data_IF_698992311786
#
_entry.id   IF_698992311786
#
_cell.length_a   1.000
_cell.length_b   1.000
_cell.length_c   1.000
_cell.angle_alpha   90.00
_cell.angle_beta   90.00
_cell.angle_gamma   90.00
#
_symmetry.space_group_name_H-M   'P 1'
#
loop_
_entity.id
_entity.type
_entity.pdbx_description
1 polymer ?
#
# COMPACT_ATOMS: atom_id res chain seq x y z
N UNK A 1 13.19 8.84 -19.67
CA UNK A 1 13.86 7.40 -19.04
C UNK A 1 15.02 6.86 -20.34
N UNK A 2 15.96 6.47 -19.99
CA UNK A 2 16.60 6.29 -20.85
C UNK A 2 16.11 4.77 -21.90
N UNK A 3 16.55 4.81 -23.07
CA UNK A 3 15.88 3.68 -23.51
C UNK A 3 16.63 2.05 -23.38
N UNK A 4 16.30 1.41 -22.98
CA UNK A 4 16.95 0.01 -22.94
C UNK A 4 17.14 -0.40 -24.44
N UNK A 5 18.65 -1.08 -23.75
CA UNK A 5 19.60 -1.51 -24.97
C UNK A 5 18.61 -3.19 -25.42
N UNK A 6 18.68 -3.45 -26.75
CA UNK A 6 18.04 -4.59 -27.24
C UNK A 6 18.46 -5.78 -26.31
N UNK A 7 19.84 -5.66 -25.93
CA UNK A 7 20.02 -6.93 -24.78
C UNK A 7 19.71 -6.77 -22.98
N UNK A 8 19.36 -5.66 -22.78
CA UNK A 8 18.14 -5.59 -21.28
C UNK A 8 16.35 -5.91 -21.71
N UNK A 9 15.86 -5.48 -22.92
CA UNK A 9 14.82 -5.80 -23.53
C UNK A 9 14.76 -7.36 -23.51
N UNK A 10 15.98 -7.93 -24.21
CA UNK A 10 15.80 -9.57 -23.68
C UNK A 10 15.84 -9.95 -23.02
N UNK A 11 16.92 -9.62 -22.14
CA UNK A 11 16.64 -10.35 -20.58
C UNK A 11 14.88 -9.89 -20.04
N UNK A 12 14.79 -8.52 -20.09
CA UNK A 12 13.53 -8.46 -19.33
C UNK A 12 11.98 -9.06 -19.67
N UNK A 13 12.54 -10.00 -21.22
CA UNK A 13 11.47 -10.71 -21.52
C UNK A 13 11.88 -12.19 -21.01
N UNK A 14 12.82 -12.23 -21.10
CA UNK A 14 12.98 -13.75 -20.27
C UNK A 14 12.47 -13.99 -19.13
N UNK A 15 12.68 -13.09 -18.41
CA UNK A 15 12.39 -12.79 -17.10
C UNK A 15 11.05 -12.89 -16.53
N UNK A 16 9.94 -11.98 -17.43
CA UNK A 16 9.08 -11.67 -17.41
C UNK A 16 8.28 -12.88 -17.66
N UNK A 17 8.78 -13.90 -18.79
CA UNK A 17 8.29 -15.21 -18.65
C UNK A 17 8.06 -15.77 -17.19
N UNK A 18 9.13 -16.06 -16.86
CA UNK A 18 10.12 -16.65 -15.63
C UNK A 18 9.09 -16.53 -14.22
N UNK A 19 8.67 -14.60 -14.37
CA UNK A 19 7.96 -14.37 -13.20
C UNK A 19 6.56 -14.44 -13.22
N UNK A 20 5.77 -14.27 -14.67
CA UNK A 20 3.99 -15.39 -14.89
C UNK A 20 4.07 -16.28 -14.52
N UNK A 21 5.18 -17.56 -14.82
CA UNK A 21 4.96 -19.00 -14.69
C UNK A 21 5.31 -19.26 -13.51
N UNK A 22 5.93 -18.52 -12.56
CA UNK A 22 5.76 -18.08 -10.98
C UNK A 22 7.11 -19.23 -10.71
N UNK A 23 8.03 -19.60 -11.77
CA UNK A 23 9.74 -19.97 -11.68
C UNK A 23 10.36 -19.41 -10.66
N UNK A 24 10.02 -17.67 -10.89
CA UNK A 24 10.72 -16.99 -9.62
C UNK A 24 10.09 -16.12 -9.32
N UNK A 25 9.81 -16.02 -7.85
CA UNK A 25 8.52 -15.91 -7.15
C UNK A 25 8.96 -14.79 -5.99
N UNK A 26 10.79 -14.79 -5.38
CA UNK A 26 11.34 -13.83 -4.61
C UNK A 26 12.28 -13.55 -5.00
N UNK A 27 13.01 -11.68 -4.61
CA UNK A 27 13.79 -10.81 -5.20
C UNK A 27 14.85 -11.81 -4.94
N UNK A 28 15.52 -12.58 -4.02
CA UNK A 28 16.68 -13.31 -3.76
C UNK A 28 16.75 -13.96 -5.20
N UNK A 29 15.78 -15.23 -5.13
CA UNK A 29 15.91 -15.92 -6.59
C UNK A 29 15.97 -15.45 -8.38
N UNK A 30 15.52 -14.02 -8.20
CA UNK A 30 15.70 -12.85 -9.05
C UNK A 30 16.86 -12.42 -9.51
N UNK A 31 17.77 -12.40 -8.37
CA UNK A 31 18.93 -11.57 -8.48
C UNK A 31 19.96 -12.79 -8.69
N UNK A 32 19.76 -13.94 -8.12
CA UNK A 32 20.49 -15.26 -8.06
C UNK A 32 20.53 -15.51 -9.26
N UNK A 33 19.22 -15.54 -10.26
CA UNK A 33 19.27 -16.00 -11.32
C UNK A 33 19.68 -15.33 -12.12
N UNK A 34 19.67 -13.92 -12.45
CA UNK A 34 20.60 -13.05 -12.93
C UNK A 34 21.75 -12.92 -12.81
N UNK A 35 22.40 -13.72 -11.37
CA UNK A 35 23.71 -14.14 -11.23
C UNK A 35 24.76 -14.83 -12.17
N UNK A 36 23.72 -15.82 -12.20
CA UNK A 36 24.31 -17.19 -13.01
C UNK A 36 24.22 -16.95 -14.44
N UNK A 37 23.49 -15.96 -15.18
CA UNK A 37 23.52 -15.62 -16.23
C UNK A 37 24.67 -14.73 -17.25
N UNK A 38 25.66 -15.25 -17.56
CA UNK A 38 27.22 -14.40 -17.86
C UNK A 38 26.86 -13.41 -18.64
N UNK A 39 26.32 -12.08 -18.26
CA UNK A 39 26.20 -10.72 -18.41
C UNK A 39 27.59 -9.57 -18.45
N UNK A 40 27.68 -9.35 -19.64
CA UNK A 40 29.06 -8.49 -19.49
C UNK A 40 28.97 -7.44 -18.94
N UNK A 41 27.32 -6.60 -18.35
CA UNK A 41 26.95 -5.16 -18.09
C UNK A 41 26.10 -5.66 -16.61
N UNK A 42 26.27 -4.77 -15.73
CA UNK A 42 25.14 -4.71 -14.50
C UNK A 42 23.76 -4.69 -15.28
N UNK A 43 22.87 -5.43 -14.60
CA UNK A 43 21.33 -5.23 -14.96
C UNK A 43 20.74 -4.51 -14.20
N UNK A 44 21.09 -3.65 -13.27
CA UNK A 44 20.58 -2.98 -11.88
C UNK A 44 18.62 -2.52 -12.33
N UNK A 45 19.23 -2.15 -13.68
CA UNK A 45 17.62 -1.13 -14.36
C UNK A 45 16.27 -2.88 -14.44
N UNK A 46 17.08 -3.95 -15.06
CA UNK A 46 16.21 -4.70 -15.30
C UNK A 46 15.74 -5.73 -14.03
N UNK A 47 16.77 -5.94 -13.21
CA UNK A 47 16.53 -6.27 -11.94
C UNK A 47 14.94 -5.27 -11.13
N UNK A 48 15.16 -4.15 -11.16
CA UNK A 48 14.50 -3.39 -10.29
C UNK A 48 12.82 -3.30 -11.03
N UNK A 49 13.07 -3.05 -12.17
CA UNK A 49 11.63 -3.58 -13.12
C UNK A 49 11.16 -4.75 -12.80
N UNK A 50 11.92 -5.85 -13.20
CA UNK A 50 11.32 -7.25 -12.58
C UNK A 50 11.26 -7.57 -11.15
N UNK A 51 11.35 -6.65 -10.35
CA UNK A 51 11.09 -6.28 -8.55
C UNK A 51 9.72 -6.29 -8.85
N UNK A 52 9.44 -5.12 -9.99
CA UNK A 52 7.92 -3.68 -9.57
C UNK A 52 7.18 -5.18 -10.40
N UNK A 53 7.24 -5.96 -10.71
CA UNK A 53 6.62 -6.91 -11.27
C UNK A 53 6.00 -8.04 -10.09
N UNK A 54 7.43 -8.45 -10.08
CA UNK A 54 7.67 -9.60 -8.75
C UNK A 54 6.63 -9.14 -7.70
N UNK A 55 6.49 -7.53 -7.05
CA UNK A 55 5.36 -6.97 -5.88
C UNK A 55 4.29 -7.09 -6.91
N UNK A 56 3.67 -7.08 -8.10
CA UNK A 56 2.34 -6.60 -8.54
C UNK A 56 1.92 -7.89 -8.25
N UNK A 57 2.63 -9.17 -8.55
CA UNK A 57 2.37 -10.45 -8.72
C UNK A 57 2.26 -11.29 -7.57
N UNK A 58 3.16 -10.96 -6.30
CA UNK A 58 3.44 -11.94 -5.23
C UNK A 58 2.99 -10.91 -3.89
N UNK A 59 3.01 -9.65 -3.70
CA UNK A 59 3.05 -8.67 -2.69
C UNK A 59 1.46 -8.49 -1.77
N UNK A 60 0.89 -8.61 -3.15
CA UNK A 60 -1.15 -8.55 -2.49
C UNK A 60 -0.93 -6.71 -1.98
N UNK A 61 -1.74 -6.91 -0.61
CA UNK A 61 -1.99 -5.73 -0.02
C UNK A 61 -0.48 -4.65 -0.11
N UNK A 62 0.75 -5.57 0.32
CA UNK A 62 2.22 -4.58 0.26
C UNK A 62 2.83 -3.93 -0.89
N UNK A 63 1.88 -4.67 -2.31
CA UNK A 63 2.81 -4.20 -3.70
C UNK A 63 2.91 -2.56 -3.93
N UNK A 64 2.18 -1.64 -3.45
CA UNK A 64 2.45 -0.30 -2.88
C UNK A 64 3.71 0.05 -2.26
N UNK A 65 4.31 -0.79 -1.24
CA UNK A 65 5.15 -0.92 -0.83
C UNK A 65 6.58 0.02 -1.15
N UNK A 66 7.09 0.96 -0.86
CA UNK A 66 8.56 0.99 -1.86
C UNK A 66 9.18 2.06 -0.45
N UNK A 67 10.39 2.02 -0.55
CA UNK A 67 11.17 2.51 0.85
C UNK A 67 11.33 4.09 0.80
N UNK A 68 10.98 4.84 -0.61
CA UNK A 68 11.01 6.23 -0.84
C UNK A 68 9.86 6.84 -0.35
N UNK A 69 8.85 5.96 -0.12
CA UNK A 69 7.50 6.70 0.63
C UNK A 69 7.45 6.02 1.91
N UNK A 70 7.69 4.89 2.44
CA UNK A 70 6.89 4.15 3.41
C UNK A 70 8.80 3.61 3.96
N UNK A 71 9.58 4.50 4.32
CA UNK A 71 10.77 3.95 4.87
C UNK A 71 11.06 3.11 6.15
N UNK A 72 10.16 3.76 7.06
CA UNK A 72 10.44 3.20 8.13
C UNK A 72 9.54 1.65 8.34
N UNK A 73 8.46 1.43 7.71
CA UNK A 73 7.46 0.45 7.20
C UNK A 73 8.16 -0.61 6.55
N UNK A 74 9.06 -0.16 5.52
CA UNK A 74 9.93 -1.04 4.60
C UNK A 74 10.99 -1.91 5.25
N UNK A 75 11.80 -1.08 6.08
CA UNK A 75 12.59 -1.46 7.33
C UNK A 75 12.19 -2.58 8.07
N UNK A 76 10.60 -2.39 8.75
CA UNK A 76 9.94 -2.68 9.08
C UNK A 76 9.36 -4.71 8.43
N UNK A 77 9.40 -4.25 7.03
CA UNK A 77 8.44 -5.73 6.48
C UNK A 77 9.40 -6.15 5.35
N UNK A 78 10.76 -5.27 4.85
CA UNK A 78 11.31 -6.04 3.54
C UNK A 78 12.75 -6.66 4.37
N UNK A 79 12.95 -7.77 3.43
CA UNK A 79 14.24 -7.95 3.99
C UNK A 79 15.19 -7.59 2.66
N UNK A 80 16.34 -6.70 2.85
CA UNK A 80 17.02 -6.72 1.60
C UNK A 80 17.66 -7.71 1.36
N UNK A 81 18.09 -7.81 -0.05
CA UNK A 81 19.08 -9.01 -0.35
C UNK A 81 20.46 -8.15 -1.18
N UNK A 82 21.24 -8.80 -0.89
CA UNK A 82 22.80 -7.71 -1.32
C UNK A 82 22.44 -6.47 -1.05
N UNK A 83 23.46 -5.78 -1.92
CA UNK A 83 23.56 -4.45 -2.02
C UNK A 83 22.09 -3.70 -2.77
N UNK A 84 21.43 -4.90 -3.20
CA UNK A 84 20.18 -3.83 -3.71
C UNK A 84 19.21 -3.19 -2.48
N UNK A 85 19.63 -2.07 -2.13
CA UNK A 85 19.00 -0.97 -1.17
C UNK A 85 17.28 -1.22 -1.38
N UNK A 86 16.89 -0.67 -2.47
CA UNK A 86 15.42 -0.56 -3.50
C UNK A 86 14.94 -2.09 -3.85
N UNK A 87 15.00 -3.23 -3.30
CA UNK A 87 14.64 -4.11 -3.28
C UNK A 87 14.83 -5.46 -2.15
N UNK A 88 13.98 -6.12 -2.44
CA UNK A 88 13.86 -7.20 -1.32
C UNK A 88 12.88 -8.17 -1.33
N UNK A 89 12.58 -9.23 0.02
CA UNK A 89 11.43 -10.07 0.14
C UNK A 89 10.68 -9.66 1.19
N UNK A 90 9.41 -9.89 0.98
CA UNK A 90 8.61 -9.35 2.32
C UNK A 90 8.63 -10.50 3.38
N UNK A 91 8.87 -10.06 4.39
CA UNK A 91 9.18 -10.91 5.63
C UNK A 91 7.88 -11.49 5.85
N UNK A 92 8.19 -13.09 5.93
CA UNK A 92 7.10 -13.95 5.88
C UNK A 92 6.71 -14.18 7.78
N UNK A 93 7.66 -13.92 8.27
CA UNK A 93 7.33 -14.42 9.86
C UNK A 93 7.35 -12.45 11.08
N UNK A 94 6.69 -12.33 11.19
CA UNK A 94 6.59 -11.26 11.79
C UNK A 94 7.23 -11.41 13.49
N UNK A 95 7.96 -12.39 13.65
CA UNK A 95 8.46 -12.39 15.09
C UNK A 95 9.27 -11.48 15.71
N UNK A 96 9.94 -10.55 14.85
CA UNK A 96 10.60 -9.22 15.42
C UNK A 96 10.46 -8.13 14.74
N UNK A 97 8.76 -7.42 14.24
CA UNK A 97 8.72 -6.65 13.85
C UNK A 97 7.61 -5.80 14.27
N UNK A 98 8.11 -4.53 14.53
CA UNK A 98 7.24 -3.07 15.02
C UNK A 98 6.37 -3.01 14.26
N UNK A 99 5.36 -3.83 14.02
CA UNK A 99 4.15 -3.53 12.84
C UNK A 99 2.28 -3.04 13.97
N UNK A 100 2.13 -2.51 13.67
CA UNK A 100 0.71 -1.72 13.97
C UNK A 100 -0.08 -1.90 12.88
N UNK A 101 -1.50 -2.75 13.41
CA UNK A 101 -2.38 -2.79 12.19
C UNK A 101 -4.01 -2.58 12.94
N UNK A 102 -4.73 -1.37 12.51
CA UNK A 102 -6.10 -1.04 12.44
C UNK A 102 -6.55 -1.17 11.48
N UNK A 103 -8.25 -1.81 11.73
CA UNK A 103 -8.74 -2.48 11.17
C UNK A 103 -10.21 -1.53 11.68
N UNK A 104 -10.54 -0.76 10.56
CA UNK A 104 -11.80 -0.05 10.59
C UNK A 104 -13.02 -0.19 9.62
N UNK A 105 -13.92 0.12 10.39
CA UNK A 105 -15.76 -0.22 9.47
C UNK A 105 -16.14 0.97 9.35
N UNK A 106 -17.35 0.97 7.98
CA UNK A 106 -18.00 2.20 8.06
C UNK A 106 -19.77 2.16 8.52
N UNK A 107 -19.98 2.52 9.39
CA UNK A 107 -21.61 2.18 9.77
C UNK A 107 -22.69 2.75 9.18
N UNK A 108 -23.47 1.98 8.38
CA UNK A 108 -24.41 2.57 7.40
C UNK A 108 -24.00 2.51 6.18
N UNK A 109 -22.51 2.14 5.71
CA UNK A 109 -22.11 2.16 4.65
C UNK A 109 -23.32 1.27 3.86
N UNK A 110 -23.98 -0.26 4.22
CA UNK A 110 -24.85 -1.06 3.49
C UNK A 110 -26.20 -0.19 2.84
N UNK A 111 -26.61 0.67 4.40
CA UNK A 111 -27.66 0.97 4.22
C UNK A 111 -27.72 2.32 3.07
N UNK A 112 -26.71 3.42 2.95
CA UNK A 112 -26.20 4.18 2.21
C UNK A 112 -26.15 3.89 0.67
N UNK A 113 -25.55 2.95 0.69
CA UNK A 113 -25.52 2.12 -1.04
C UNK A 113 -26.61 1.51 -1.40
N UNK A 114 -27.77 0.88 -0.70
CA UNK A 114 -28.65 0.86 -1.24
C UNK A 114 -29.59 2.09 -1.29
N UNK A 115 -30.08 3.06 -0.48
CA UNK A 115 -30.57 4.07 -0.90
C UNK A 115 -30.13 5.21 -1.67
N UNK A 116 -28.80 4.80 -1.82
CA UNK A 116 -28.01 6.03 -3.10
C UNK A 116 -27.94 5.35 -4.41
N UNK A 117 -28.63 4.42 -4.70
CA UNK A 117 -28.37 3.53 -6.09
C UNK A 117 -28.83 4.28 -6.73
N UNK A 118 -29.82 5.34 -6.93
CA UNK A 118 -30.34 6.41 -8.04
C UNK A 118 -29.75 7.92 -8.11
N UNK A 119 -28.63 7.70 -6.76
CA UNK A 119 -27.76 8.97 -6.93
C UNK A 119 -26.03 8.14 -7.42
N UNK A 120 -25.69 7.77 -8.22
CA UNK A 120 -24.58 7.27 -8.84
C UNK A 120 -23.68 8.17 -8.65
N UNK A 121 -23.29 9.42 -8.58
CA UNK A 121 -22.41 10.59 -8.18
C UNK A 121 -21.92 10.52 -6.81
N UNK A 122 -23.04 9.99 -6.00
CA UNK A 122 -22.27 9.91 -4.34
C UNK A 122 -21.44 8.66 -4.25
N UNK A 123 -22.39 7.81 -5.07
CA UNK A 123 -21.55 6.54 -5.05
C UNK A 123 -19.91 6.24 -5.48
N UNK A 124 -19.80 7.26 -6.34
CA UNK A 124 -18.77 7.77 -7.18
C UNK A 124 -17.54 7.92 -6.01
N UNK A 125 -18.07 9.11 -5.85
CA UNK A 125 -17.57 10.32 -4.78
C UNK A 125 -16.97 9.34 -3.15
N UNK A 126 -17.56 8.57 -2.88
CA UNK A 126 -17.46 7.61 -1.30
C UNK A 126 -16.35 6.54 -2.17
N UNK A 127 -16.86 5.87 -3.43
CA UNK A 127 -15.32 5.15 -3.90
C UNK A 127 -14.25 5.49 -3.96
N UNK A 128 -14.29 6.81 -4.53
CA UNK A 128 -12.69 7.51 -5.04
C UNK A 128 -12.00 7.87 -3.99
N UNK A 129 -12.86 8.24 -2.59
CA UNK A 129 -12.31 8.27 -1.28
C UNK A 129 -11.81 7.17 -0.80
N UNK A 130 -13.06 5.99 -0.76
CA UNK A 130 -11.90 4.64 -0.06
C UNK A 130 -11.04 3.85 -1.21
N UNK A 131 -11.29 4.30 -2.59
CA UNK A 131 -9.58 4.19 -3.14
C UNK A 131 -8.42 4.72 -3.47
N UNK A 132 -8.90 6.03 -2.96
CA UNK A 132 -7.72 7.02 -3.30
C UNK A 132 -7.21 8.19 -2.04
N UNK A 133 -8.39 8.18 -1.56
CA UNK A 133 -8.14 9.26 -0.16
C UNK A 133 -8.02 8.85 0.64
N UNK A 134 -8.17 7.55 1.31
CA UNK A 134 -7.35 6.85 2.55
C UNK A 134 -5.93 6.54 2.54
N UNK A 135 -5.31 6.14 1.02
CA UNK A 135 -3.95 6.02 0.49
C UNK A 135 -3.19 7.16 1.19
N UNK A 136 -4.28 8.14 0.28
CA UNK A 136 -2.73 9.86 0.00
C UNK A 136 -3.24 9.75 1.78
N UNK A 137 -4.08 9.89 2.79
CA UNK A 137 -4.06 9.69 4.23
C UNK A 137 -2.95 9.24 4.74
N UNK A 138 -2.93 8.19 4.73
CA UNK A 138 -1.75 7.08 5.31
C UNK A 138 -0.58 7.28 4.68
N UNK A 139 -0.22 7.58 3.37
CA UNK A 139 1.07 8.20 2.86
C UNK A 139 1.49 9.20 3.52
N UNK A 140 0.63 9.72 3.88
CA UNK A 140 0.72 11.53 4.45
C UNK A 140 1.62 10.78 5.81
N UNK A 141 1.00 10.07 6.98
CA UNK A 141 1.29 9.06 7.96
C UNK A 141 2.35 8.11 8.24
N UNK A 142 3.02 8.39 6.95
CA UNK A 142 4.30 7.19 6.75
C UNK A 142 3.18 5.48 7.06
N UNK A 143 2.04 5.70 6.75
CA UNK A 143 1.23 4.32 6.92
C UNK A 143 0.81 3.89 5.61
N UNK A 144 0.55 2.29 5.19
CA UNK A 144 -0.11 1.61 4.30
C UNK A 144 -1.99 2.00 4.25
N UNK A 145 -2.48 2.06 3.90
CA UNK A 145 -4.01 1.92 3.68
C UNK A 145 -4.48 1.12 2.63
N UNK A 146 -5.27 0.13 2.74
CA UNK A 146 -6.29 -0.13 1.79
C UNK A 146 -7.51 -0.60 2.28
N UNK A 147 -8.62 -0.64 1.18
CA UNK A 147 -9.86 -0.80 1.19
C UNK A 147 -9.85 -2.31 1.01
N UNK A 148 -10.30 -2.95 2.02
CA UNK A 148 -10.43 -5.07 1.75
C UNK A 148 -11.68 -5.47 0.63
N UNK A 149 -12.86 -5.59 1.64
CA UNK A 149 -13.87 -5.77 0.99
C UNK A 149 -14.92 -5.46 1.67
N UNK A 150 -15.65 -4.67 1.21
CA UNK A 150 -16.98 -3.91 1.46
C UNK A 150 -16.54 -2.08 1.78
N UNK A 151 -16.56 -1.98 3.38
CA UNK A 151 -16.35 -0.71 3.55
C UNK A 151 -14.91 -1.18 4.77
N UNK A 152 -14.09 -2.10 4.44
CA UNK A 152 -13.49 -2.63 6.22
C UNK A 152 -12.28 -1.68 5.10
N UNK A 153 -10.92 -1.37 5.84
CA UNK A 153 -9.98 -0.46 5.89
C UNK A 153 -9.18 -1.07 6.76
N UNK A 154 -8.30 -1.63 6.18
CA UNK A 154 -7.29 -1.81 6.95
C UNK A 154 -5.96 -1.02 6.99
N UNK A 155 -5.53 -0.75 8.06
CA UNK A 155 -4.02 0.41 7.96
C UNK A 155 -2.68 -0.68 8.60
N UNK A 156 -1.64 -0.48 7.66
CA UNK A 156 -0.48 -1.10 8.73
C UNK A 156 0.78 0.36 8.41
N UNK A 157 0.84 0.01 9.91
CA UNK A 157 2.11 1.53 10.45
C UNK A 157 3.35 0.91 11.05
N UNK A 158 4.68 1.22 10.91
CA UNK A 158 5.45 1.19 11.71
C UNK A 158 5.68 1.73 12.63
N UNK A 159 4.96 2.37 13.52
CA UNK A 159 4.82 3.23 14.86
C UNK A 159 3.31 3.02 15.22
N UNK A 160 2.89 3.07 16.59
CA UNK A 160 1.29 3.21 17.17
C UNK A 160 1.15 4.26 16.50
N UNK A 161 2.38 5.44 17.14
CA UNK A 161 1.46 6.81 16.63
C UNK A 161 1.17 6.85 15.31
N UNK A 162 2.01 6.40 14.24
CA UNK A 162 1.63 6.44 12.93
C UNK A 162 0.00 5.79 12.96
N UNK A 163 0.05 5.05 12.45
CA UNK A 163 -1.43 3.76 13.08
C UNK A 163 -2.66 5.00 13.70
N UNK A 164 -2.41 4.87 14.85
CA UNK A 164 -3.32 5.77 15.59
C UNK A 164 -3.73 7.31 15.21
N UNK A 165 -2.75 7.65 14.68
CA UNK A 165 -2.76 9.58 13.61
C UNK A 165 -3.47 9.32 12.06
N UNK A 166 -3.57 8.29 12.03
CA UNK A 166 -3.87 7.56 10.59
C UNK A 166 -5.43 7.78 10.46
N UNK A 167 -5.43 6.78 11.64
CA UNK A 167 -7.23 6.19 11.90
C UNK A 167 -7.96 7.73 12.25
N UNK A 168 -7.69 8.36 13.42
CA UNK A 168 -8.37 9.77 13.41
C UNK A 168 -8.60 10.91 12.38
N UNK A 169 -7.03 10.60 11.20
CA UNK A 169 -7.53 11.36 10.32
C UNK A 169 -9.04 11.01 9.72
N UNK A 170 -9.05 9.47 8.96
CA UNK A 170 -9.55 8.82 8.54
C UNK A 170 -10.89 9.14 8.80
N UNK A 171 -11.18 8.83 10.11
CA UNK A 171 -12.89 8.87 11.22
C UNK A 171 -13.04 10.64 10.71
N UNK A 172 -12.13 11.43 10.84
CA UNK A 172 -12.26 13.05 10.87
C UNK A 172 -12.32 13.34 9.54
N UNK A 173 -12.36 12.89 8.40
CA UNK A 173 -12.74 12.69 7.38
C UNK A 173 -13.85 12.11 6.65
N UNK A 174 -14.71 11.36 7.22
CA UNK A 174 -15.77 10.62 7.27
C UNK A 174 -16.99 11.46 7.94
N UNK A 175 -16.82 12.84 8.80
CA UNK A 175 -17.49 13.45 9.40
C UNK A 175 -17.49 14.76 8.95
N UNK A 176 -18.30 15.72 9.54
CA UNK A 176 -18.98 17.24 8.74
C UNK A 176 -18.19 18.28 9.68
N UNK A 177 -17.90 18.05 10.91
CA UNK A 177 -17.23 18.48 11.99
C UNK A 177 -16.15 17.63 12.36
N UNK A 178 -14.95 18.45 12.18
CA UNK A 178 -13.59 16.96 12.83
C UNK A 178 -14.37 17.14 14.30
N UNK A 179 -14.49 15.62 14.40
CA UNK A 179 -14.48 15.27 15.93
C UNK A 179 -13.60 15.04 16.74
N UNK A 180 -12.63 15.38 16.42
CA UNK A 180 -10.97 15.43 17.27
C UNK A 180 -10.65 16.85 16.33
N UNK A 181 -10.34 17.52 17.49
CA UNK A 181 -10.11 18.79 17.09
C UNK A 181 -8.56 19.30 17.39
N UNK A 182 -7.73 18.26 17.48
CA UNK A 182 -6.53 18.59 17.58
C UNK A 182 -6.31 18.62 16.34
N UNK A 183 -4.87 20.33 16.16
CA UNK A 183 -4.42 20.67 15.22
C UNK A 183 -3.64 19.55 14.01
N UNK A 184 -3.02 17.91 14.81
CA UNK A 184 -2.14 17.18 14.23
C UNK A 184 -2.86 16.00 13.59
N UNK A 185 -4.51 16.35 13.73
CA UNK A 185 -5.22 15.38 12.62
C UNK A 185 -6.30 16.47 12.02
N UNK A 186 -5.88 15.92 10.30
CA UNK A 186 -5.98 16.82 9.25
C UNK A 186 -7.16 16.46 9.12
N UNK A 187 -8.81 17.87 8.55
CA UNK A 187 -9.89 17.07 8.19
C UNK A 187 -9.17 17.38 6.65
N UNK A 188 -9.17 16.29 5.55
CA UNK A 188 -9.01 16.19 4.40
C UNK A 188 -10.50 16.64 3.79
N UNK A 189 -11.84 16.27 4.19
CA UNK A 189 -13.11 16.38 3.52
C UNK A 189 -13.18 17.69 2.62
N UNK A 190 -12.06 18.26 2.59
CA UNK A 190 -12.83 19.77 1.72
C UNK A 190 -13.26 19.45 0.17
N UNK A 191 -12.99 18.18 -0.67
CA UNK A 191 -13.51 17.88 -1.77
C UNK A 191 -14.33 17.35 -1.99
N UNK A 192 -14.93 16.16 -0.49
CA UNK A 192 -16.56 15.18 -0.37
C UNK A 192 -16.86 15.76 0.28
N UNK A 193 -17.14 16.92 1.43
CA UNK A 193 -17.97 17.07 2.00
C UNK A 193 -19.36 17.52 1.43
N UNK A 194 -20.08 18.02 0.51
CA UNK A 194 -21.15 18.66 0.51
C UNK A 194 -21.76 17.53 -0.45
N UNK A 195 -21.51 16.39 -0.70
CA UNK A 195 -22.30 15.02 -1.45
C UNK A 195 -22.66 13.73 -0.21
N UNK A 196 -21.44 14.12 0.70
CA UNK A 196 -21.85 12.73 1.66
C UNK A 196 -22.22 13.00 2.97
N UNK A 197 -23.09 11.80 3.87
CA UNK A 197 -23.50 12.07 5.22
C UNK A 197 -22.28 12.15 6.32
N UNK A 198 -22.81 11.94 7.23
CA UNK A 198 -21.86 11.56 8.52
C UNK A 198 -21.65 10.02 8.40
N UNK A 199 -20.46 9.70 8.48
CA UNK A 199 -20.82 7.97 8.89
C UNK A 199 -19.55 7.89 10.19
N UNK A 200 -20.53 7.08 10.95
CA UNK A 200 -19.80 6.61 12.49
C UNK A 200 -18.44 5.71 11.98
N UNK A 201 -17.44 5.41 12.34
CA UNK A 201 -16.39 4.49 11.94
C UNK A 201 -15.82 3.98 13.29
N UNK A 202 -16.23 2.84 13.06
CA UNK A 202 -15.11 2.23 14.17
C UNK A 202 -14.25 1.50 14.05
N UNK A 203 -13.10 1.63 14.98
CA UNK A 203 -11.65 1.26 14.70
C UNK A 203 -10.99 0.51 15.87
N UNK A 204 -10.50 -0.88 15.50
CA UNK A 204 -9.40 -1.68 16.21
C UNK A 204 -7.95 -1.40 16.01
N UNK A 205 -7.01 -1.38 16.84
CA UNK A 205 -5.84 -1.16 16.88
C UNK A 205 -5.07 -2.15 17.29
N UNK A 206 -4.47 -2.83 16.94
CA UNK A 206 -3.44 -3.76 17.27
C UNK A 206 -2.25 -4.01 17.12
N UNK A 207 -0.89 -4.45 18.12
CA UNK A 207 0.61 -4.03 17.50
C UNK A 207 1.40 -4.80 18.67
N UNK A 208 1.98 -5.08 17.98
CA UNK A 208 3.41 -5.64 19.23
C UNK A 208 4.78 -5.50 18.76
N UNK A 209 5.71 -6.02 19.37
CA UNK A 209 7.37 -5.91 19.19
C UNK A 209 7.64 -7.36 19.01
#
# INVERSE_FOLDING_TARGET
MAAYSEAEQKLFHHLYEKLITREITTFANLVEYVSKLKYSVKNDKVIYESFQLLKELHWGFFKDLNRANYTRLWKEMVLPYGDFKEGGDLKRNISISNIFVAMLDIHGYTKFCQESKGNLSRLRKLDEFLHDGIKKIARYNCALATRERGDEIIIIAASATDAVKTTLEIINSFSRRPVIKDKTVQKNRKDFSIILPDFMITAGIAGGN
#
